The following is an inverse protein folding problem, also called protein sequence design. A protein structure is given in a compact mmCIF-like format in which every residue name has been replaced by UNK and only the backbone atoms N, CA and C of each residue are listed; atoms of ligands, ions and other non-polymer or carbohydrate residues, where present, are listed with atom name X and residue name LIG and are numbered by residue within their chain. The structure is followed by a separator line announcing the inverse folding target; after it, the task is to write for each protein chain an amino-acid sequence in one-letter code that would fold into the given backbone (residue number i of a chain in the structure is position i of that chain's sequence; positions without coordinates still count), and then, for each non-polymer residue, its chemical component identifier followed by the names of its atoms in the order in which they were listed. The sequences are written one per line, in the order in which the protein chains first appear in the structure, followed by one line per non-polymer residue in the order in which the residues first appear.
data_IF_378596037032
#
_entry.id   IF_378596037032
#
_cell.length_a   1.000
_cell.length_b   1.000
_cell.length_c   1.000
_cell.angle_alpha   90.00
_cell.angle_beta   90.00
_cell.angle_gamma   90.00
#
_symmetry.space_group_name_H-M   'P 1'
#
loop_
_entity.id
_entity.type
_entity.pdbx_description
1 polymer ?
#
# COMPACT_ATOMS: atom_id res chain seq x y z
N UNK A 1 -7.66 39.69 26.02
CA UNK A 1 -8.93 39.24 25.30
C UNK A 1 -8.61 37.99 24.36
N UNK A 2 -8.41 36.89 25.03
CA UNK A 2 -8.38 35.10 25.06
C UNK A 2 -9.43 34.41 23.54
N UNK A 3 -8.68 34.76 22.32
CA UNK A 3 -9.33 34.48 20.81
C UNK A 3 -9.60 32.74 21.06
N UNK A 4 -10.31 31.99 21.37
CA UNK A 4 -10.29 30.27 20.90
C UNK A 4 -9.60 30.40 19.79
N UNK A 5 -8.66 28.71 19.36
CA UNK A 5 -8.59 28.55 18.31
C UNK A 5 -9.71 28.12 17.33
N UNK A 6 -9.23 28.61 16.20
CA UNK A 6 -10.56 28.64 15.18
C UNK A 6 -10.53 26.86 15.14
N UNK A 7 -12.11 26.39 14.85
CA UNK A 7 -12.35 25.27 14.85
C UNK A 7 -12.29 24.39 13.82
N UNK A 8 -11.89 24.64 12.93
CA UNK A 8 -10.88 24.44 11.34
C UNK A 8 -10.14 23.67 11.85
N UNK A 9 -9.02 23.77 12.41
CA UNK A 9 -7.39 23.41 13.05
C UNK A 9 -8.04 21.96 14.06
N UNK A 10 -8.98 21.67 14.68
CA UNK A 10 -9.27 20.83 15.05
C UNK A 10 -10.07 19.70 14.53
N UNK A 11 -10.57 20.43 13.10
CA UNK A 11 -11.40 19.14 12.36
C UNK A 11 -10.60 18.72 11.50
N UNK A 12 -9.55 19.18 10.85
CA UNK A 12 -8.19 18.50 10.47
C UNK A 12 -7.71 17.75 11.10
N UNK A 13 -7.49 17.82 12.17
CA UNK A 13 -6.22 16.88 12.59
C UNK A 13 -6.77 15.48 13.42
N UNK A 14 -8.94 15.90 14.07
CA UNK A 14 -9.52 14.76 14.00
C UNK A 14 -9.64 13.94 12.97
N UNK A 15 -9.81 14.55 11.67
CA UNK A 15 -10.30 13.34 10.60
C UNK A 15 -8.78 12.68 10.37
N UNK A 16 -7.37 13.07 10.43
CA UNK A 16 -6.25 12.53 10.35
C UNK A 16 -6.17 11.35 11.57
N UNK A 17 -6.56 11.80 12.53
CA UNK A 17 -6.55 10.43 14.27
C UNK A 17 -7.27 9.27 13.55
N UNK A 18 -8.54 10.01 13.03
CA UNK A 18 -9.67 8.84 12.96
C UNK A 18 -9.06 8.19 12.03
N UNK A 19 -8.43 8.33 10.95
CA UNK A 19 -7.78 7.32 9.67
C UNK A 19 -6.88 6.31 10.58
N UNK A 20 -6.33 7.07 11.33
CA UNK A 20 -4.92 6.56 12.02
C UNK A 20 -5.47 5.55 13.30
N UNK A 21 -6.68 5.83 13.88
CA UNK A 21 -7.37 4.30 15.22
C UNK A 21 -8.24 3.49 15.01
N UNK A 22 -8.52 3.48 13.03
CA UNK A 22 -9.37 2.18 12.18
C UNK A 22 -8.34 1.22 12.89
N UNK A 23 -8.78 0.32 13.46
CA UNK A 23 -7.91 -1.19 13.47
C UNK A 23 -8.30 -1.87 11.99
N UNK A 24 -6.10 -1.64 12.00
CA UNK A 24 -5.20 -2.31 11.01
C UNK A 24 -5.73 -3.81 11.36
N UNK A 25 -6.43 -4.49 10.40
CA UNK A 25 -6.10 -6.12 10.01
C UNK A 25 -4.89 -5.84 9.25
N UNK A 26 -3.74 -6.04 9.64
CA UNK A 26 -2.43 -6.68 9.07
C UNK A 26 -2.96 -7.95 8.12
N UNK A 27 -2.64 -7.91 7.34
CA UNK A 27 -3.74 -9.30 6.45
C UNK A 27 -3.06 -10.57 6.90
N UNK A 28 -3.50 -10.98 8.37
CA UNK A 28 -3.02 -12.12 9.01
C UNK A 28 -4.02 -13.03 8.17
N UNK A 29 -3.34 -14.32 7.37
CA UNK A 29 -4.82 -15.07 6.32
C UNK A 29 -5.12 -15.70 7.54
N UNK A 30 -6.71 -15.49 7.65
CA UNK A 30 -8.11 -16.20 8.53
C UNK A 30 -7.21 -17.90 8.61
N UNK A 31 -7.04 -17.85 10.11
CA UNK A 31 -6.48 -19.25 10.61
C UNK A 31 -8.20 -19.91 10.90
N UNK A 32 -8.98 -20.28 9.32
CA UNK A 32 -9.81 -21.08 9.62
C UNK A 32 -9.01 -22.69 9.68
N UNK A 33 -9.32 -23.33 10.46
CA UNK A 33 -8.21 -24.55 11.17
C UNK A 33 -8.32 -25.25 10.10
N UNK A 34 -6.39 -25.37 9.90
CA UNK A 34 -6.37 -26.11 8.55
C UNK A 34 -6.62 -26.89 8.02
N UNK A 35 -7.83 -26.60 6.75
CA UNK A 35 -8.78 -27.51 6.07
C UNK A 35 -7.59 -28.13 5.63
N UNK A 36 -6.72 -29.43 5.23
CA UNK A 36 -5.87 -30.45 4.67
C UNK A 36 -7.04 -30.61 3.20
N UNK A 37 -7.24 -29.50 2.34
CA UNK A 37 -8.43 -29.85 1.20
C UNK A 37 -7.21 -30.32 -0.23
N UNK A 38 -7.49 -31.03 -0.58
CA UNK A 38 -6.91 -31.17 -2.14
C UNK A 38 -6.90 -30.07 -3.26
N UNK A 39 -5.61 -29.68 -3.63
CA UNK A 39 -6.05 -28.67 -4.61
C UNK A 39 -6.72 -29.12 -5.53
N UNK A 40 -7.97 -28.54 -5.79
CA UNK A 40 -8.78 -28.34 -7.07
C UNK A 40 -8.15 -28.34 -8.45
N UNK A 41 -7.08 -27.75 -8.74
CA UNK A 41 -6.67 -27.76 -9.44
C UNK A 41 -4.95 -27.90 -9.71
N UNK A 42 -4.52 -28.67 -10.83
CA UNK A 42 -3.69 -28.89 -10.69
C UNK A 42 -2.31 -28.17 -11.02
N UNK A 43 -2.40 -27.29 -11.59
CA UNK A 43 -1.51 -25.64 -11.33
C UNK A 43 -1.60 -25.45 -10.39
N UNK A 44 -2.32 -25.22 -9.45
CA UNK A 44 -2.01 -24.27 -8.28
C UNK A 44 -1.25 -25.65 -7.16
N UNK A 45 -0.51 -24.27 -6.27
CA UNK A 45 0.32 -24.99 -5.24
C UNK A 45 -0.08 -24.64 -4.07
N UNK A 46 0.23 -25.11 -2.63
CA UNK A 46 -0.27 -24.89 -1.54
C UNK A 46 1.25 -24.63 -0.48
N UNK A 47 1.25 -23.70 -0.15
CA UNK A 47 2.38 -23.27 1.35
C UNK A 47 1.23 -23.95 2.95
N UNK A 48 2.18 -24.34 3.16
CA UNK A 48 1.82 -25.23 4.12
C UNK A 48 2.51 -24.53 5.37
N UNK A 49 1.96 -24.31 6.15
CA UNK A 49 3.06 -23.48 7.61
C UNK A 49 2.90 -24.64 8.42
N UNK A 50 4.14 -25.30 8.46
CA UNK A 50 3.76 -26.21 10.07
C UNK A 50 3.86 -25.04 11.31
N UNK A 51 3.55 -26.17 12.54
CA UNK A 51 3.80 -25.21 14.07
C UNK A 51 5.01 -24.92 14.35
N UNK A 52 5.88 -25.88 14.13
CA UNK A 52 7.47 -25.53 14.54
C UNK A 52 7.80 -24.51 13.74
N UNK A 53 7.22 -23.73 12.95
CA UNK A 53 7.73 -22.82 12.00
C UNK A 53 8.38 -22.98 10.76
N UNK A 54 8.07 -24.26 10.31
CA UNK A 54 8.53 -24.64 8.77
C UNK A 54 8.09 -24.49 7.97
N UNK A 55 7.67 -24.57 6.83
CA UNK A 55 7.17 -23.84 5.68
C UNK A 55 7.27 -24.96 4.41
N UNK A 56 6.28 -25.62 3.77
CA UNK A 56 6.49 -26.51 2.74
C UNK A 56 5.55 -25.85 1.36
N UNK A 57 6.23 -25.89 0.07
CA UNK A 57 5.78 -25.53 -0.78
C UNK A 57 5.68 -27.21 -1.45
N UNK A 58 4.22 -26.97 -1.77
CA UNK A 58 3.25 -28.28 -2.40
C UNK A 58 2.23 -28.25 -2.87
N UNK A 59 2.01 -29.31 -3.26
CA UNK A 59 0.66 -29.74 -3.79
C UNK A 59 -0.31 -30.86 -2.99
N UNK A 60 -1.24 -30.56 -2.09
CA UNK A 60 -2.30 -32.16 -1.43
C UNK A 60 -2.63 -32.59 -2.21
N UNK A 61 -2.03 -33.98 -2.44
CA UNK A 61 -2.53 -34.93 -3.52
C UNK A 61 -3.56 -35.66 -2.95
N UNK A 62 -3.58 -36.14 -1.56
CA UNK A 62 -4.58 -37.11 -1.40
C UNK A 62 -5.00 -36.60 0.45
N UNK A 63 -6.20 -36.33 1.17
CA UNK A 63 -6.31 -36.17 2.07
C UNK A 63 -6.91 -37.27 3.11
N UNK A 64 -6.61 -37.72 4.40
CA UNK A 64 -7.58 -38.97 5.17
C UNK A 64 -7.79 -38.70 6.18
N UNK A 65 -8.55 -38.72 7.22
CA UNK A 65 -8.67 -37.98 8.49
C UNK A 65 -8.05 -37.21 8.70
N UNK A 66 -6.69 -37.35 9.90
CA UNK A 66 -6.16 -36.15 10.10
C UNK A 66 -5.19 -35.83 9.65
N UNK A 67 -4.30 -36.68 8.37
CA UNK A 67 -3.02 -36.84 7.82
C UNK A 67 -3.56 -36.43 5.98
N UNK A 68 -2.68 -35.93 5.39
CA UNK A 68 -2.19 -35.68 4.05
C UNK A 68 -1.46 -35.90 3.44
N UNK A 69 -1.25 -36.32 2.33
CA UNK A 69 -0.38 -36.63 1.29
C UNK A 69 0.34 -35.11 0.54
N UNK A 70 1.34 -34.59 0.71
CA UNK A 70 2.13 -33.68 0.29
C UNK A 70 3.37 -33.97 -1.11
N UNK A 71 3.04 -33.35 -1.82
CA UNK A 71 4.11 -33.93 -3.51
C UNK A 71 4.68 -32.52 -3.45
N UNK A 72 6.14 -32.77 -3.17
CA UNK A 72 7.43 -31.15 -3.50
C UNK A 72 7.85 -31.22 -3.94
N UNK A 73 8.87 -30.17 -4.75
CA UNK A 73 10.01 -30.83 -5.12
C UNK A 73 10.72 -31.59 -4.39
N UNK A 74 10.93 -31.15 -2.91
CA UNK A 74 11.64 -32.20 -2.35
C UNK A 74 11.05 -33.81 -2.20
N UNK A 75 10.23 -34.29 -2.30
CA UNK A 75 9.74 -35.50 -2.75
C UNK A 75 8.36 -35.32 -2.23
N UNK A 76 7.52 -36.77 -2.14
CA UNK A 76 6.35 -37.25 -1.33
C UNK A 76 6.77 -37.26 0.21
N UNK A 77 6.01 -36.60 1.49
CA UNK A 77 5.51 -36.91 2.36
C UNK A 77 4.30 -36.60 2.76
N UNK A 78 3.75 -37.59 4.46
CA UNK A 78 2.82 -37.19 4.89
C UNK A 78 2.65 -36.15 6.31
N UNK A 79 1.50 -35.38 5.96
CA UNK A 79 1.64 -33.91 6.97
C UNK A 79 0.41 -34.20 7.62
N UNK A 80 0.46 -34.17 9.01
CA UNK A 80 -0.90 -34.47 10.09
C UNK A 80 -1.10 -33.26 10.31
N UNK A 81 -2.28 -33.32 10.51
CA UNK A 81 -3.52 -32.09 10.33
C UNK A 81 -2.56 -31.59 11.98
N UNK A 82 -2.58 -32.16 12.82
CA UNK A 82 -1.97 -31.66 14.73
C UNK A 82 -0.63 -30.71 14.52
N UNK A 83 0.07 -30.54 13.20
CA UNK A 83 1.21 -30.13 12.53
C UNK A 83 0.99 -29.26 12.06
N UNK A 84 -0.05 -28.67 11.66
CA UNK A 84 -0.14 -27.91 10.43
C UNK A 84 -0.78 -26.46 11.16
N UNK A 85 -0.30 -25.80 10.78
CA UNK A 85 -0.58 -23.83 11.57
C UNK A 85 -1.83 -23.62 10.60
N UNK A 86 -1.24 -23.75 9.18
CA UNK A 86 -2.24 -22.90 8.33
C UNK A 86 -1.71 -23.86 6.59
N UNK A 87 -2.86 -23.82 5.67
CA UNK A 87 -2.44 -23.89 4.33
C UNK A 87 -3.08 -22.88 3.81
N UNK A 88 -2.26 -22.53 2.70
CA UNK A 88 -2.89 -20.95 1.61
C UNK A 88 -2.26 -21.67 0.51
N UNK A 89 -3.59 -21.28 -0.57
CA UNK A 89 -3.28 -21.94 -1.75
C UNK A 89 -2.81 -20.65 -2.42
N UNK A 90 -1.71 -20.96 -3.20
CA UNK A 90 -1.23 -19.60 -4.41
C UNK A 90 -1.52 -20.20 -5.60
N UNK A 91 -1.18 -19.14 -6.19
CA UNK A 91 -1.52 -19.18 -7.69
C UNK A 91 0.04 -19.10 -8.36
N UNK A 92 -0.37 -20.18 -9.40
CA UNK A 92 1.14 -20.47 -9.83
C UNK A 92 1.88 -19.35 -10.37
N UNK A 93 1.41 -18.18 -10.87
CA UNK A 93 1.87 -17.03 -11.11
C UNK A 93 3.03 -16.30 -9.45
N UNK A 94 2.61 -16.29 -8.43
CA UNK A 94 3.61 -16.48 -7.25
C UNK A 94 5.12 -17.34 -7.22
N UNK A 95 4.76 -18.38 -8.01
CA UNK A 95 5.99 -19.42 -7.70
C UNK A 95 7.01 -19.13 -9.28
N UNK A 96 8.27 -19.21 -8.32
CA UNK A 96 9.52 -18.47 -9.53
C UNK A 96 10.65 -19.57 -9.01
N UNK A 97 11.17 -20.22 -9.97
CA UNK A 97 12.12 -21.52 -9.88
C UNK A 97 11.67 -22.61 -8.67
N UNK A 98 10.53 -23.02 -8.18
CA UNK A 98 9.57 -23.82 -7.50
C UNK A 98 9.85 -22.93 -6.21
N UNK A 99 10.24 -21.53 -5.80
CA UNK A 99 10.09 -20.91 -4.83
C UNK A 99 8.81 -19.88 -4.84
N UNK A 100 8.27 -19.69 -3.33
CA UNK A 100 7.04 -18.63 -3.34
C UNK A 100 7.99 -17.23 -3.21
N UNK A 101 7.60 -16.88 -3.99
CA UNK A 101 7.45 -15.09 -3.89
C UNK A 101 6.19 -14.83 -3.37
N UNK A 102 6.14 -13.44 -2.14
CA UNK A 102 5.27 -13.21 -1.83
C UNK A 102 4.45 -11.93 -2.68
N UNK A 103 3.25 -11.79 -1.98
CA UNK A 103 3.06 -10.65 -3.10
C UNK A 103 4.05 -9.26 -2.67
N UNK A 104 3.93 -7.82 -3.55
CA UNK A 104 4.76 -6.91 -3.36
C UNK A 104 4.12 -6.11 -2.22
N UNK A 105 4.87 -5.87 -1.01
CA UNK A 105 4.11 -5.21 0.10
C UNK A 105 3.94 -3.37 -0.34
N UNK A 106 4.76 -3.17 -1.23
CA UNK A 106 4.76 -2.00 -1.83
C UNK A 106 4.09 -1.64 -3.05
N UNK A 107 3.22 -2.34 -3.63
CA UNK A 107 2.41 -2.32 -4.54
C UNK A 107 1.65 -1.03 -5.34
N UNK A 108 0.98 -0.46 -4.12
CA UNK A 108 0.30 0.31 -4.25
C UNK A 108 1.15 1.88 -4.65
N UNK A 109 2.18 1.96 -4.43
CA UNK A 109 3.34 3.18 -4.54
C UNK A 109 5.02 2.64 -5.02
N UNK A 110 4.91 3.63 -5.95
CA UNK A 110 6.65 3.68 -6.09
C UNK A 110 7.54 3.99 -4.46
N UNK A 111 8.31 5.01 -4.82
CA UNK A 111 9.13 5.49 -3.52
C UNK A 111 7.90 6.44 -2.82
N UNK A 112 7.60 7.43 -3.14
CA UNK A 112 5.95 8.62 -2.63
C UNK A 112 4.70 8.54 -3.70
N UNK A 113 5.07 8.43 -4.90
CA UNK A 113 4.38 8.68 -5.89
C UNK A 113 3.50 7.33 -6.23
N UNK A 114 2.15 7.53 -6.11
CA UNK A 114 1.00 6.40 -5.94
C UNK A 114 1.11 5.56 -7.38
N UNK A 115 0.97 3.90 -7.09
CA UNK A 115 0.58 3.50 -8.66
C UNK A 115 -1.28 3.57 -9.04
N UNK A 116 -1.48 2.88 -9.54
CA UNK A 116 -2.73 2.64 -9.88
C UNK A 116 -3.63 1.40 -9.10
N UNK A 117 -2.48 0.88 -8.54
CA UNK A 117 -2.92 -0.12 -7.71
C UNK A 117 -3.52 -0.04 -6.42
N UNK A 118 -4.81 -1.13 -6.07
CA UNK A 118 -5.62 -0.66 -4.85
C UNK A 118 -4.97 -1.25 -3.69
N UNK A 119 -5.04 -0.95 -2.69
CA UNK A 119 -5.13 -1.65 -0.92
C UNK A 119 -6.57 -2.64 -0.97
N UNK A 120 -7.06 -3.58 -1.00
CA UNK A 120 -7.92 -4.47 -0.60
C UNK A 120 -9.01 -4.07 0.68
N UNK A 121 -9.95 -4.53 0.40
CA UNK A 121 -10.92 -4.07 1.82
C UNK A 121 -10.56 -4.59 3.19
N UNK A 122 -9.94 -3.31 3.94
CA UNK A 122 -9.64 -4.50 5.24
C UNK A 122 -7.86 -3.99 5.26
N UNK A 123 -7.19 -4.28 4.32
CA UNK A 123 -5.68 -4.27 3.90
C UNK A 123 -5.39 -3.06 4.43
N UNK A 124 -3.91 -2.63 5.06
CA UNK A 124 -3.40 -1.24 4.78
C UNK A 124 -2.13 -1.37 5.63
N UNK A 125 -1.51 0.00 5.71
CA UNK A 125 -0.08 -0.34 5.92
C UNK A 125 0.60 0.72 6.61
N UNK A 126 1.66 0.70 7.03
CA UNK A 126 2.11 2.32 8.00
C UNK A 126 3.49 1.79 7.78
N UNK A 127 3.98 3.17 7.20
CA UNK A 127 5.64 3.27 6.64
C UNK A 127 6.07 4.43 7.60
N UNK A 128 7.40 4.73 7.50
CA UNK A 128 8.18 5.98 8.43
C UNK A 128 9.10 6.12 7.41
N UNK A 129 9.55 7.00 6.66
CA UNK A 129 10.06 8.18 6.09
C UNK A 129 10.96 8.73 6.35
N UNK A 130 12.66 8.32 6.68
CA UNK A 130 13.80 9.05 7.30
C UNK A 130 13.67 9.45 8.70
N UNK A 131 12.81 8.44 9.49
CA UNK A 131 12.23 8.58 10.77
C UNK A 131 11.51 9.88 10.84
N UNK A 132 11.50 10.60 9.95
CA UNK A 132 10.76 12.01 10.20
C UNK A 132 9.33 12.52 9.74
N UNK A 133 9.37 11.35 8.86
CA UNK A 133 7.64 11.51 8.08
C UNK A 133 7.23 9.99 8.15
N UNK A 134 6.15 10.12 9.11
CA UNK A 134 5.19 8.86 8.69
C UNK A 134 4.10 8.73 7.75
N UNK A 135 3.60 7.64 7.18
CA UNK A 135 2.65 7.91 6.75
C UNK A 135 1.38 6.47 7.01
N UNK A 136 0.39 6.43 6.77
CA UNK A 136 -0.44 5.08 6.88
C UNK A 136 -1.51 5.16 5.59
N UNK A 137 -2.33 3.68 5.42
CA UNK A 137 -2.59 3.74 3.79
C UNK A 137 -3.88 2.58 4.37
N UNK A 138 -5.03 3.08 4.26
CA UNK A 138 -5.79 1.28 4.37
C UNK A 138 -7.20 1.86 3.10
N UNK A 139 -7.44 -0.01 2.64
CA UNK A 139 -8.00 0.25 1.58
C UNK A 139 -9.66 0.45 2.73
N UNK A 140 -10.75 1.83 1.81
CA UNK A 140 -11.75 0.98 3.06
C UNK A 140 -12.69 0.12 2.17
N UNK A 141 -12.81 0.21 0.65
CA UNK A 141 -13.68 -0.68 -0.20
C UNK A 141 -11.80 -0.89 -1.32
N UNK A 142 -12.41 -2.21 -2.07
CA UNK A 142 -11.14 -2.59 -2.74
C UNK A 142 -11.14 -1.83 -4.12
N UNK A 143 -12.10 -0.70 -3.99
CA UNK A 143 -11.80 0.65 -5.22
C UNK A 143 -11.82 2.07 -4.47
N UNK A 144 -11.96 1.76 -3.05
CA UNK A 144 -11.03 3.33 -2.82
C UNK A 144 -10.15 3.03 -1.05
N UNK A 145 -8.83 3.42 -1.35
CA UNK A 145 -7.90 3.77 -0.33
C UNK A 145 -8.29 4.76 0.22
N UNK A 146 -8.03 5.05 1.46
CA UNK A 146 -7.76 6.38 2.43
C UNK A 146 -6.10 6.05 2.82
N UNK A 147 -5.75 7.48 2.78
CA UNK A 147 -4.31 7.51 3.43
C UNK A 147 -4.14 8.50 4.04
N UNK A 148 -3.03 8.65 4.90
CA UNK A 148 -2.63 10.33 5.38
C UNK A 148 -1.37 9.71 5.69
N UNK A 149 -0.39 11.26 5.88
CA UNK A 149 1.03 11.20 6.28
C UNK A 149 0.72 12.35 7.54
N UNK A 150 1.68 12.69 8.14
CA UNK A 150 2.63 13.72 9.06
C UNK A 150 3.82 13.34 9.53
N UNK A 151 4.59 14.80 9.72
CA UNK A 151 6.00 14.80 10.20
C UNK A 151 6.16 14.83 11.28
N UNK A 152 7.49 14.58 12.28
CA UNK A 152 7.45 13.89 12.99
C UNK A 152 8.96 15.02 13.78
N UNK A 153 8.59 16.04 13.44
CA UNK A 153 9.31 17.21 13.73
C UNK A 153 9.71 17.39 15.35
N UNK A 154 10.73 17.58 16.49
CA UNK A 154 10.60 17.97 17.34
C UNK A 154 10.02 19.25 17.71
N UNK A 155 9.16 19.79 18.16
CA UNK A 155 8.76 21.62 18.33
C UNK A 155 8.26 21.68 19.57
N UNK A 156 7.98 22.41 20.05
CA UNK A 156 6.96 23.12 21.15
C UNK A 156 5.49 22.97 20.93
N UNK A 157 5.23 22.96 19.71
CA UNK A 157 3.92 23.22 19.25
C UNK A 157 3.89 21.92 18.07
N UNK A 158 3.70 21.04 18.38
CA UNK A 158 3.61 19.74 17.54
C UNK A 158 2.98 20.14 16.71
N UNK A 159 1.33 19.79 16.57
CA UNK A 159 0.16 20.23 16.47
C UNK A 159 0.68 21.83 14.98
N UNK A 160 1.09 22.29 15.43
CA UNK A 160 1.02 24.03 14.67
C UNK A 160 2.68 23.98 13.56
N UNK A 161 3.59 22.85 13.93
CA UNK A 161 4.91 22.86 13.26
C UNK A 161 4.82 21.91 12.52
N UNK A 162 4.08 20.54 12.51
CA UNK A 162 4.32 19.67 11.84
C UNK A 162 3.48 19.86 10.46
N UNK A 163 4.43 18.81 9.02
CA UNK A 163 3.34 19.01 8.06
C UNK A 163 1.74 17.77 8.19
N UNK A 164 1.21 17.77 7.50
CA UNK A 164 0.14 16.83 7.48
C UNK A 164 -0.34 16.78 6.49
N UNK A 165 -1.08 15.64 5.81
CA UNK A 165 -1.66 14.95 4.50
C UNK A 165 -2.57 14.10 4.84
N UNK A 166 -3.86 14.30 3.95
CA UNK A 166 -4.94 13.30 3.59
C UNK A 166 -4.53 12.92 2.37
N UNK A 167 -4.71 11.47 1.80
CA UNK A 167 -4.26 11.10 0.46
C UNK A 167 -5.53 9.97 0.10
N UNK A 168 -7.16 10.60 -0.78
CA UNK A 168 -8.21 9.78 -0.99
C UNK A 168 -7.73 9.18 -2.29
N UNK A 169 -7.75 7.55 -2.96
CA UNK A 169 -7.22 7.49 -4.28
C UNK A 169 -8.78 6.66 -4.74
N UNK A 170 -8.74 7.01 -5.67
CA UNK A 170 -9.93 5.98 -6.02
C UNK A 170 -9.78 5.24 -7.44
N UNK A 171 -9.86 4.08 -7.67
CA UNK A 171 -9.66 3.26 -9.10
C UNK A 171 -10.73 3.77 -10.26
N UNK A 172 -10.40 3.74 -11.16
CA UNK A 172 -11.18 3.93 -12.53
C UNK A 172 -11.53 2.68 -13.37
N UNK A 173 -10.40 2.15 -13.23
CA UNK A 173 -10.02 0.68 -14.11
C UNK A 173 -8.98 -0.06 -13.03
N UNK A 174 -9.72 -1.55 -13.28
CA UNK A 174 -9.39 -2.41 -12.15
C UNK A 174 -8.96 -3.45 -12.98
N UNK A 175 -7.80 -4.31 -13.64
CA UNK A 175 -7.52 -5.71 -14.24
C UNK A 175 -5.98 -6.15 -14.08
N UNK A 176 -5.65 -7.74 -14.18
CA UNK A 176 -4.44 -8.12 -13.86
C UNK A 176 -3.16 -7.96 -14.21
N UNK A 177 -3.32 -6.85 -15.21
CA UNK A 177 -2.23 -6.06 -15.37
C UNK A 177 -2.51 -4.19 -15.96
N UNK A 178 -3.45 -4.13 -16.40
CA UNK A 178 -3.99 -2.32 -16.40
C UNK A 178 -4.51 -2.03 -15.40
N UNK A 179 -4.44 -1.11 -14.94
CA UNK A 179 -4.96 -0.29 -13.09
C UNK A 179 -5.06 1.40 -13.53
N UNK A 180 -5.98 1.93 -13.72
CA UNK A 180 -6.11 3.50 -13.58
C UNK A 180 -6.49 3.93 -12.45
N UNK A 181 -6.22 4.74 -11.68
CA UNK A 181 -6.76 5.46 -10.48
C UNK A 181 -7.14 7.04 -10.48
N UNK A 182 -7.53 8.00 -9.57
CA UNK A 182 -7.04 9.21 -9.49
C UNK A 182 -7.08 9.04 -7.86
N UNK A 183 -6.84 10.68 -7.67
CA UNK A 183 -6.24 10.80 -5.88
C UNK A 183 -6.12 12.56 -6.04
N UNK A 184 -5.77 12.37 -5.07
CA UNK A 184 -5.50 13.93 -4.42
C UNK A 184 -4.37 13.17 -2.66
N UNK A 185 -3.56 14.34 -3.20
CA UNK A 185 -2.90 14.44 -1.68
C UNK A 185 -3.10 16.03 -1.29
N UNK A 186 -3.60 15.68 -0.20
CA UNK A 186 -3.92 17.24 0.13
C UNK A 186 -3.63 17.19 1.74
N UNK A 187 -2.94 18.46 1.81
CA UNK A 187 -2.23 19.01 3.20
C UNK A 187 -1.89 20.45 3.69
N UNK A 188 -1.15 20.67 4.80
CA UNK A 188 -1.32 21.87 5.25
C UNK A 188 0.23 21.90 6.10
N UNK A 189 1.23 22.97 6.04
CA UNK A 189 2.67 23.07 6.08
C UNK A 189 2.50 24.14 7.32
N UNK A 190 3.37 24.44 8.29
CA UNK A 190 3.68 25.55 8.76
C UNK A 190 4.05 26.83 7.91
N UNK A 191 4.81 26.49 6.69
CA UNK A 191 5.67 27.52 5.74
C UNK A 191 4.62 27.63 4.75
N UNK A 192 3.35 27.08 4.76
CA UNK A 192 1.95 27.76 4.53
C UNK A 192 0.90 28.43 4.55
N UNK A 193 1.36 28.54 5.97
CA UNK A 193 0.17 29.55 6.44
C UNK A 193 0.90 30.86 6.52
N UNK A 194 -0.14 31.68 6.26
CA UNK A 194 0.22 33.50 6.27
C UNK A 194 0.27 34.03 8.08
N UNK A 195 0.85 35.07 7.90
CA UNK A 195 1.19 35.89 9.05
C UNK A 195 0.07 36.20 10.00
N UNK A 196 -1.54 36.22 9.59
CA UNK A 196 -2.28 35.55 10.08
C UNK A 196 -3.22 34.77 10.76
N UNK A 197 -1.97 33.48 10.45
CA UNK A 197 -2.49 32.12 11.39
C UNK A 197 -3.55 31.49 10.48
N UNK A 198 -3.96 31.79 9.54
CA UNK A 198 -5.02 31.42 7.75
C UNK A 198 -3.68 29.98 7.79
N UNK A 199 -4.75 28.39 8.28
CA UNK A 199 -4.54 27.28 7.46
C UNK A 199 -4.62 27.11 6.24
N UNK A 200 -3.58 27.61 5.34
CA UNK A 200 -3.70 27.68 3.91
C UNK A 200 -3.40 26.12 3.44
N UNK A 201 -4.02 25.08 2.66
CA UNK A 201 -4.18 24.18 2.19
C UNK A 201 -3.35 23.86 0.93
N UNK A 202 -2.03 23.24 0.73
CA UNK A 202 -1.70 22.83 -0.76
C UNK A 202 -1.76 21.42 -1.16
N UNK A 203 -1.36 20.95 -2.37
CA UNK A 203 -1.77 19.54 -2.70
C UNK A 203 -1.60 19.18 -3.92
N UNK A 204 -1.50 18.30 -4.46
CA UNK A 204 -1.60 17.78 -6.34
C UNK A 204 -2.86 16.71 -6.10
N UNK A 205 -3.79 17.20 -6.99
CA UNK A 205 -4.16 16.73 -8.02
C UNK A 205 -4.04 15.36 -9.02
N UNK A 206 -4.11 14.19 -9.14
CA UNK A 206 -3.49 13.40 -9.69
C UNK A 206 -4.70 12.46 -10.41
N UNK A 207 -3.96 11.67 -11.89
CA UNK A 207 -4.50 10.48 -12.40
C UNK A 207 -3.24 9.71 -12.50
N UNK A 208 -2.99 8.33 -12.57
CA UNK A 208 -2.43 7.15 -12.36
C UNK A 208 -3.11 6.46 -13.33
N UNK A 209 -1.72 5.40 -14.54
CA UNK A 209 -2.09 4.24 -14.81
C UNK A 209 -0.54 3.74 -14.31
N UNK A 210 -1.38 2.29 -14.24
CA UNK A 210 -0.27 1.14 -14.06
C UNK A 210 -0.18 0.15 -14.83
N UNK A 211 1.22 -0.04 -15.85
CA UNK A 211 0.59 -1.86 -16.38
C UNK A 211 1.84 -2.78 -15.98
N UNK A 212 1.53 -3.55 -16.15
CA UNK A 212 2.19 -4.92 -15.93
C UNK A 212 2.03 -5.65 -14.78
N UNK A 213 2.47 -6.87 -14.12
CA UNK A 213 2.09 -7.80 -13.04
C UNK A 213 2.69 -7.40 -11.43
N UNK A 214 2.69 -8.68 -10.78
CA UNK A 214 3.08 -8.09 -9.40
C UNK A 214 4.62 -8.30 -9.90
N UNK A 215 5.09 -8.89 -10.75
CA UNK A 215 6.85 -8.94 -10.87
C UNK A 215 7.72 -8.00 -11.25
N UNK A 216 6.84 -6.88 -12.03
CA UNK A 216 7.25 -5.85 -12.88
C UNK A 216 6.12 -4.99 -13.19
N UNK A 217 6.03 -3.27 -12.91
CA UNK A 217 5.24 -2.77 -13.84
C UNK A 217 5.64 -1.58 -13.81
N UNK A 218 5.44 -0.52 -14.97
CA UNK A 218 5.30 0.94 -15.43
C UNK A 218 3.78 1.48 -15.16
N UNK A 219 4.55 2.62 -14.45
CA UNK A 219 3.59 3.68 -14.15
C UNK A 219 3.78 4.90 -14.80
N UNK A 220 2.84 5.43 -14.91
CA UNK A 220 2.38 6.83 -15.58
C UNK A 220 1.66 7.58 -14.88
N UNK A 221 1.82 8.66 -14.01
CA UNK A 221 0.94 9.37 -13.71
C UNK A 221 1.39 11.35 -14.37
N UNK A 222 0.13 11.79 -13.51
CA UNK A 222 0.31 13.15 -14.01
C UNK A 222 -0.79 13.83 -13.25
N UNK A 223 -0.78 15.01 -12.97
CA UNK A 223 -1.69 15.87 -11.99
C UNK A 223 -1.64 17.77 -11.76
N UNK A 224 -1.84 18.46 -11.47
CA UNK A 224 -1.86 19.77 -11.12
C UNK A 224 -1.70 19.82 -9.32
N UNK A 225 -0.47 20.59 -9.23
CA UNK A 225 -0.38 20.95 -7.56
C UNK A 225 -1.37 22.27 -7.56
N UNK A 226 -1.74 22.62 -6.10
CA UNK A 226 -2.60 23.55 -5.79
C UNK A 226 -2.19 24.06 -4.61
N UNK A 227 -1.94 25.41 -4.75
CA UNK A 227 -1.77 26.32 -2.98
C UNK A 227 -2.96 27.12 -2.72
N UNK A 228 -3.50 27.26 -1.57
CA UNK A 228 -4.63 28.56 -1.45
C UNK A 228 -5.39 28.59 -1.86
N UNK A 229 -5.64 27.59 -2.72
CA UNK A 229 -7.13 27.47 -3.50
C UNK A 229 -6.90 27.85 -4.90
N UNK A 230 -5.53 28.12 -5.66
CA UNK A 230 -4.82 28.44 -6.75
C UNK A 230 -4.83 26.99 -7.72
N UNK A 231 -5.15 26.70 -8.44
CA UNK A 231 -4.06 25.91 -9.40
C UNK A 231 -2.95 25.86 -9.96
N UNK A 232 -2.08 25.25 -9.78
CA UNK A 232 -0.48 25.21 -10.81
C UNK A 232 -0.85 25.53 -12.12
N UNK A 233 -0.76 26.59 -12.80
CA UNK A 233 -0.59 26.32 -14.15
C UNK A 233 -0.01 25.47 -15.33
N UNK A 234 0.87 24.57 -14.83
CA UNK A 234 1.59 23.61 -15.76
C UNK A 234 1.47 22.42 -14.68
N UNK A 235 0.73 21.30 -15.73
CA UNK A 235 1.13 19.94 -15.12
C UNK A 235 2.30 19.40 -14.83
N UNK A 236 2.43 18.52 -13.38
CA UNK A 236 3.37 17.94 -13.35
C UNK A 236 3.39 16.26 -13.89
N UNK A 237 4.39 15.75 -13.95
CA UNK A 237 4.13 14.32 -14.93
C UNK A 237 4.99 13.54 -13.78
N UNK A 238 4.56 12.20 -14.20
CA UNK A 238 5.34 11.12 -12.77
C UNK A 238 5.86 9.99 -13.86
N UNK A 239 7.26 9.50 -13.84
CA UNK A 239 7.34 8.32 -14.66
C UNK A 239 7.80 7.28 -13.81
N UNK A 240 7.85 5.74 -13.60
CA UNK A 240 8.42 5.15 -12.70
C UNK A 240 8.18 3.83 -13.01
N UNK A 241 8.71 2.98 -11.84
CA UNK A 241 7.99 1.70 -12.20
C UNK A 241 9.24 0.60 -11.39
N UNK A 242 8.43 -0.26 -11.30
CA UNK A 242 9.35 -1.65 -10.34
C UNK A 242 9.37 -2.45 -11.00
N UNK A 243 10.78 -3.23 -10.98
CA UNK A 243 10.90 -5.03 -11.08
C UNK A 243 11.75 -5.89 -10.07
N UNK A 244 11.01 -6.54 -10.17
CA UNK A 244 11.34 -7.64 -8.76
C UNK A 244 12.57 -9.05 -9.33
N UNK A 245 13.86 -8.37 -8.67
CA UNK A 245 14.97 -9.07 -9.15
C UNK A 245 15.13 -10.25 -8.08
N UNK A 246 14.43 -10.54 -7.50
CA UNK A 246 13.90 -11.64 -6.05
C UNK A 246 13.34 -11.88 -5.34
N UNK A 247 12.81 -12.57 -4.83
CA UNK A 247 12.09 -12.84 -3.88
C UNK A 247 12.34 -11.36 -2.21
N UNK A 248 13.28 -10.94 -2.15
CA UNK A 248 13.42 -10.08 -1.42
C UNK A 248 14.31 -8.66 -1.72
N UNK A 249 14.24 -8.65 -3.18
CA UNK A 249 14.62 -7.61 -3.84
C UNK A 249 13.84 -7.04 -5.01
N UNK A 250 14.23 -5.54 -5.01
CA UNK A 250 13.04 -5.05 -6.44
C UNK A 250 13.87 -3.70 -6.55
N UNK A 251 13.97 -3.71 -7.86
CA UNK A 251 14.83 -2.47 -8.28
C UNK A 251 13.67 -1.37 -8.56
N UNK A 252 13.01 -0.27 -8.10
CA UNK A 252 12.36 1.11 -8.32
C UNK A 252 13.10 2.67 -8.79
N UNK A 253 12.17 2.71 -9.48
CA UNK A 253 12.63 4.10 -9.93
C UNK A 253 11.08 4.79 -10.26
N UNK A 254 11.70 5.84 -9.80
CA UNK A 254 9.89 7.34 -9.62
C UNK A 254 11.07 8.32 -10.33
N UNK A 255 10.54 8.93 -10.84
CA UNK A 255 10.89 10.36 -12.02
C UNK A 255 9.66 11.14 -12.20
N UNK A 256 10.27 12.42 -11.67
CA UNK A 256 9.16 13.79 -11.45
C UNK A 256 9.84 14.59 -12.03
N UNK A 257 8.88 14.92 -13.06
CA UNK A 257 8.98 16.04 -14.42
C UNK A 257 8.04 17.46 -14.34
N UNK A 258 8.45 18.33 -14.18
CA UNK A 258 8.25 19.97 -13.66
C UNK A 258 8.23 20.70 -14.97
N UNK A 259 7.40 20.83 -15.80
CA UNK A 259 7.77 21.64 -16.73
C UNK A 259 7.42 22.99 -16.37
N UNK A 260 8.68 24.17 -16.74
CA UNK A 260 8.58 25.40 -16.36
C UNK A 260 9.02 25.62 -15.01
N UNK A 261 9.67 25.50 -14.63
CA UNK A 261 10.21 25.45 -13.33
C UNK A 261 10.27 27.67 -12.74
N UNK A 262 10.24 28.29 -13.78
CA UNK A 262 10.84 29.58 -13.72
C UNK A 262 9.75 30.41 -13.05
N UNK A 263 8.32 30.01 -12.46
CA UNK A 263 7.71 30.24 -11.59
C UNK A 263 7.04 29.09 -11.05
N UNK A 264 7.53 28.82 -9.91
CA UNK A 264 7.46 27.83 -8.86
C UNK A 264 6.10 28.60 -8.24
N UNK A 265 4.93 28.03 -7.98
CA UNK A 265 3.50 28.72 -7.45
C UNK A 265 3.97 29.78 -6.52
#
# INVERSE_FOLDING_TARGET
MYRLPSSRCISFAALIALALVMPFRVGGAQSSGAILAVAADTSMRQLIRLRDGSTVLGRITQSWGDSARVESMAGTFTVRRVNVSSVRVLPSSSIHDGKYWPDDPNATRLFFAPTARMLKKGEGYIANHWLLLMDGYKGVTDRFTLGGAMSLLPSDNFLKNNVYFISPKVAITQSARFNTAAGVWMGTAPFVNDADNEVNTFGIAYGVATWGGDNGAFTLGGGYGFAQGKLARNPMLMVGGTNRLSRRLSFVSENWLFPNTENPI
#
